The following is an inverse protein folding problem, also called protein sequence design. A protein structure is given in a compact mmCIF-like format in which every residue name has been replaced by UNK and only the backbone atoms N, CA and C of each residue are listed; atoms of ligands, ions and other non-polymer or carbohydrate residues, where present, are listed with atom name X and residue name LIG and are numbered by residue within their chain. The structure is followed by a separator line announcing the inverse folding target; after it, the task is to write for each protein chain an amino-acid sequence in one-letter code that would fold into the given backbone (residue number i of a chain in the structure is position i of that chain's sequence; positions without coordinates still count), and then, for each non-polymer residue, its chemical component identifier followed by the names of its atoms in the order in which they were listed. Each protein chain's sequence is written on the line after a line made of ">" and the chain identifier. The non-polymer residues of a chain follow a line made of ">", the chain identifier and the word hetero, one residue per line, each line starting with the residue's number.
data_IF_079428063502
#
_entry.id   IF_079428063502
#
_cell.length_a   1.000
_cell.length_b   1.000
_cell.length_c   1.000
_cell.angle_alpha   90.00
_cell.angle_beta   90.00
_cell.angle_gamma   90.00
#
_symmetry.space_group_name_H-M   'P 1'
#
loop_
_entity.id
_entity.type
_entity.pdbx_description
1 polymer ?
#
# COMPACT_ATOMS: atom_id res chain seq x y z
N UNK A 1 -6.65 8.90 -8.67
CA UNK A 1 -5.50 8.11 -8.12
C UNK A 1 -4.60 7.54 -8.79
N UNK A 2 -3.57 7.75 -8.94
CA UNK A 2 -2.11 6.91 -9.38
C UNK A 2 -1.54 6.54 -8.87
N UNK A 3 -1.19 4.73 -8.81
CA UNK A 3 -0.69 3.78 -7.87
C UNK A 3 0.92 3.56 -8.56
N UNK A 4 1.68 3.51 -7.41
CA UNK A 4 2.81 3.28 -8.19
C UNK A 4 3.32 3.64 -9.79
N UNK A 5 3.43 5.06 -9.16
CA UNK A 5 3.85 6.25 -10.28
C UNK A 5 5.31 6.59 -10.65
N UNK A 6 5.86 5.92 -9.71
CA UNK A 6 7.44 5.41 -10.22
C UNK A 6 7.70 4.49 -11.04
N UNK A 7 6.63 3.92 -11.29
CA UNK A 7 7.07 2.69 -12.64
C UNK A 7 6.40 2.67 -13.73
N UNK A 8 5.92 4.17 -14.20
CA UNK A 8 5.11 4.20 -15.10
C UNK A 8 6.43 4.67 -16.94
N UNK A 9 6.58 4.07 -17.82
CA UNK A 9 7.19 4.42 -18.12
C UNK A 9 7.42 6.12 -19.02
N UNK A 10 8.53 6.51 -19.60
CA UNK A 10 8.31 8.13 -20.05
C UNK A 10 7.24 8.27 -20.57
N UNK A 11 7.30 7.79 -21.19
CA UNK A 11 5.75 8.28 -22.58
C UNK A 11 4.71 8.36 -21.73
N UNK A 12 4.22 7.16 -20.55
CA UNK A 12 3.02 7.31 -19.91
C UNK A 12 3.38 8.87 -19.09
N UNK A 13 4.05 9.29 -18.54
CA UNK A 13 4.58 10.25 -17.65
C UNK A 13 4.54 11.57 -18.39
N UNK A 14 4.81 11.51 -19.75
CA UNK A 14 4.26 12.80 -20.27
C UNK A 14 3.10 13.13 -20.77
N UNK A 15 2.55 11.60 -20.85
CA UNK A 15 1.10 11.61 -21.02
C UNK A 15 -0.05 12.58 -19.75
N UNK A 16 0.62 12.10 -18.91
CA UNK A 16 0.26 12.65 -17.68
C UNK A 16 0.40 14.06 -17.31
N UNK A 17 1.70 14.69 -17.69
CA UNK A 17 1.95 15.59 -17.13
C UNK A 17 1.03 16.86 -18.18
N UNK A 18 0.69 16.00 -19.34
CA UNK A 18 0.16 16.58 -20.64
C UNK A 18 -1.23 17.39 -20.01
N UNK A 19 -1.94 15.93 -19.19
CA UNK A 19 -3.31 15.81 -18.74
C UNK A 19 -3.30 16.48 -17.26
N UNK A 20 -2.41 16.79 -16.65
CA UNK A 20 -2.33 17.63 -15.67
C UNK A 20 -2.26 18.99 -15.73
N UNK A 21 -1.72 19.42 -17.02
CA UNK A 21 -1.13 20.77 -17.62
C UNK A 21 -2.62 21.40 -18.29
N UNK A 22 -2.95 20.83 -19.34
CA UNK A 22 -3.99 21.48 -20.51
C UNK A 22 -5.44 20.93 -19.63
N UNK A 23 -5.51 20.55 -18.41
CA UNK A 23 -7.14 19.88 -17.99
C UNK A 23 -7.88 18.93 -18.77
N UNK A 24 -7.04 18.08 -20.08
CA UNK A 24 -7.96 17.63 -21.00
C UNK A 24 -7.28 16.04 -20.76
N UNK A 25 -8.20 15.25 -21.61
CA UNK A 25 -7.63 13.77 -21.55
C UNK A 25 -8.31 13.11 -22.86
N UNK A 26 -7.73 12.16 -23.48
CA UNK A 26 -8.33 12.00 -24.68
C UNK A 26 -8.77 9.78 -24.40
N UNK A 27 -10.05 9.87 -24.90
CA UNK A 27 -9.93 8.13 -24.58
C UNK A 27 -9.21 7.48 -25.69
N UNK A 28 -8.65 6.39 -25.58
CA UNK A 28 -7.97 5.44 -26.67
C UNK A 28 -8.90 5.16 -28.33
N UNK A 29 -8.49 5.31 -28.88
CA UNK A 29 -9.05 5.53 -30.57
C UNK A 29 -9.78 6.58 -30.89
N UNK A 30 -9.91 7.51 -29.80
CA UNK A 30 -10.30 8.80 -30.17
C UNK A 30 -9.93 9.97 -30.13
N UNK A 31 -10.16 10.91 -31.13
CA UNK A 31 -9.09 12.63 -30.57
C UNK A 31 -9.87 13.28 -30.36
N UNK A 32 -10.98 13.38 -29.60
CA UNK A 32 -11.93 14.06 -28.66
C UNK A 32 -10.99 14.18 -27.69
N UNK A 33 -11.02 16.03 -27.45
CA UNK A 33 -10.61 15.82 -26.25
C UNK A 33 -11.55 16.45 -25.42
N UNK A 34 -11.39 15.60 -24.19
CA UNK A 34 -12.44 15.79 -22.93
C UNK A 34 -11.66 16.70 -21.93
N UNK A 35 -12.88 17.74 -21.69
CA UNK A 35 -12.18 18.64 -20.14
C UNK A 35 -12.24 18.31 -18.91
N UNK A 36 -11.73 18.35 -18.43
CA UNK A 36 -11.59 17.37 -16.72
C UNK A 36 -10.94 18.53 -15.45
N UNK A 37 -12.14 17.75 -14.07
CA UNK A 37 -11.30 19.03 -13.51
C UNK A 37 -11.10 17.69 -12.25
N UNK A 38 -10.24 17.55 -12.19
CA UNK A 38 -9.45 16.61 -11.39
C UNK A 38 -8.47 17.10 -10.20
N UNK A 39 -8.80 16.18 -8.78
CA UNK A 39 -7.58 16.55 -8.07
C UNK A 39 -6.67 14.95 -8.34
N UNK A 40 -5.38 15.02 -8.19
CA UNK A 40 -4.56 13.95 -8.67
C UNK A 40 -3.75 13.60 -6.41
N UNK A 41 -3.64 12.54 -6.98
CA UNK A 41 -3.32 12.37 -5.56
C UNK A 41 -2.23 10.41 -6.10
N UNK A 42 -0.82 10.93 -5.59
CA UNK A 42 0.23 10.04 -6.36
C UNK A 42 0.34 8.92 -5.53
N UNK A 43 1.04 8.06 -5.19
CA UNK A 43 1.64 6.94 -4.33
C UNK A 43 2.69 6.14 -5.48
N UNK A 44 3.89 6.21 -4.25
CA UNK A 44 5.12 5.11 -4.82
C UNK A 44 6.00 4.65 -3.74
N UNK A 45 6.55 3.35 -4.14
CA UNK A 45 7.28 2.78 -3.08
C UNK A 45 8.75 2.88 -3.40
N UNK A 46 9.18 4.06 -4.78
CA UNK A 46 10.36 4.55 -4.92
C UNK A 46 10.84 5.83 -4.70
N UNK A 47 12.36 5.75 -4.39
CA UNK A 47 12.58 7.36 -4.38
C UNK A 47 12.68 8.01 -5.51
N UNK A 48 11.24 9.22 -5.88
CA UNK A 48 11.72 9.92 -7.09
C UNK A 48 12.83 10.40 -7.60
N UNK A 49 13.38 10.85 -6.55
CA UNK A 49 14.86 11.75 -6.60
C UNK A 49 16.00 11.02 -7.31
N UNK A 50 15.71 10.17 -6.90
CA UNK A 50 17.16 8.64 -7.30
C UNK A 50 16.68 8.55 -9.18
N UNK A 51 15.55 8.36 -8.94
CA UNK A 51 14.44 7.90 -10.43
C UNK A 51 14.67 8.71 -11.50
N UNK A 52 14.86 10.33 -11.03
CA UNK A 52 15.08 11.53 -11.64
C UNK A 52 16.40 11.50 -12.24
N UNK A 53 17.23 11.22 -11.16
CA UNK A 53 18.82 11.56 -11.43
C UNK A 53 19.61 10.56 -12.33
N UNK A 54 18.56 9.28 -12.42
CA UNK A 54 18.46 8.10 -13.45
C UNK A 54 18.02 8.00 -14.76
N UNK A 55 17.41 9.12 -15.12
CA UNK A 55 16.46 9.66 -15.91
C UNK A 55 15.24 8.45 -16.58
N UNK A 56 14.75 7.97 -15.32
CA UNK A 56 13.50 7.05 -15.67
C UNK A 56 12.42 7.60 -14.56
N UNK A 57 12.66 8.45 -14.10
CA UNK A 57 11.74 10.14 -13.95
C UNK A 57 11.58 11.26 -14.31
N UNK A 58 10.51 11.77 -14.40
CA UNK A 58 10.58 13.27 -15.51
C UNK A 58 10.36 14.40 -14.28
N UNK A 59 11.73 14.92 -13.97
CA UNK A 59 11.38 16.31 -12.92
C UNK A 59 10.37 16.94 -12.87
N UNK A 60 9.42 17.54 -14.41
CA UNK A 60 8.83 18.56 -14.46
C UNK A 60 7.91 17.43 -13.99
N UNK A 61 7.25 16.08 -14.35
CA UNK A 61 6.23 15.92 -14.03
C UNK A 61 6.08 15.56 -12.07
N UNK A 62 7.13 15.50 -11.53
CA UNK A 62 7.49 15.59 -10.17
C UNK A 62 7.41 16.63 -9.42
N UNK A 63 7.94 17.95 -10.14
CA UNK A 63 7.03 19.24 -9.65
C UNK A 63 5.37 19.77 -9.67
N UNK A 64 5.14 18.70 -10.60
CA UNK A 64 3.65 18.83 -10.78
C UNK A 64 2.89 18.50 -9.73
N UNK A 65 3.38 17.08 -9.12
CA UNK A 65 2.56 16.14 -8.22
C UNK A 65 2.91 16.27 -7.06
N UNK A 66 3.71 16.40 -6.82
CA UNK A 66 4.58 17.10 -5.39
C UNK A 66 4.48 18.22 -4.66
N UNK A 67 3.31 18.78 -4.59
CA UNK A 67 3.06 20.17 -4.00
C UNK A 67 2.87 19.77 -2.44
N UNK A 68 2.53 18.07 -1.71
CA UNK A 68 2.56 18.00 -0.49
C UNK A 68 2.73 16.13 -0.55
N UNK A 69 3.84 16.07 -0.27
CA UNK A 69 4.34 14.95 0.12
C UNK A 69 3.90 13.98 1.79
N UNK A 70 3.52 12.80 1.53
CA UNK A 70 3.08 11.95 2.78
C UNK A 70 3.80 11.47 2.69
N UNK A 71 4.87 11.12 3.94
CA UNK A 71 5.72 9.75 3.83
C UNK A 71 5.12 8.78 4.95
N UNK A 72 4.16 7.67 4.50
CA UNK A 72 3.29 6.24 5.50
C UNK A 72 4.82 5.16 5.67
N UNK A 73 5.00 5.19 7.23
CA UNK A 73 5.89 4.87 7.56
C UNK A 73 5.84 3.04 7.73
N UNK A 74 7.06 2.13 7.42
CA UNK A 74 6.31 0.77 7.22
C UNK A 74 5.79 0.44 8.74
N UNK A 75 5.29 -0.97 8.67
CA UNK A 75 4.45 -1.34 9.97
C UNK A 75 5.47 -1.68 11.20
N UNK A 76 6.36 -1.94 10.70
CA UNK A 76 7.90 -2.23 11.61
C UNK A 76 7.90 -0.84 12.25
N UNK A 77 8.16 0.29 11.93
CA UNK A 77 7.72 1.62 13.20
C UNK A 77 6.31 2.17 13.37
N UNK A 78 5.62 1.01 13.31
CA UNK A 78 4.45 1.77 13.50
C UNK A 78 3.74 0.27 14.34
N UNK A 79 4.49 -0.80 14.84
CA UNK A 79 4.26 -1.66 15.60
C UNK A 79 2.96 -1.47 16.62
N UNK A 80 2.44 -0.35 17.65
CA UNK A 80 1.28 0.32 18.39
C UNK A 80 -0.10 -0.31 17.29
N UNK A 81 0.34 0.13 16.45
CA UNK A 81 -0.88 0.02 15.15
C UNK A 81 -1.54 -1.61 15.07
N UNK A 82 -0.60 -2.64 15.62
CA UNK A 82 -0.31 -4.13 14.97
C UNK A 82 -1.55 -4.71 16.00
N UNK A 83 -1.80 -4.72 16.85
CA UNK A 83 -3.49 -4.92 17.78
C UNK A 83 -4.53 -4.51 16.64
N UNK A 84 -4.38 -3.46 16.81
CA UNK A 84 -5.54 -2.93 16.02
C UNK A 84 -6.42 -3.17 14.78
N UNK A 85 -5.13 -3.41 14.08
CA UNK A 85 -4.96 -4.41 12.73
C UNK A 85 -5.31 -5.69 12.46
N UNK A 86 -5.12 -6.37 13.65
CA UNK A 86 -5.55 -7.60 13.68
C UNK A 86 -6.53 -7.64 14.36
N UNK A 87 -7.14 -6.54 15.26
CA UNK A 87 -8.58 -6.80 15.50
C UNK A 87 -9.73 -6.42 14.00
N UNK A 88 -9.40 -5.65 13.69
CA UNK A 88 -9.82 -4.95 12.30
C UNK A 88 -9.73 -6.09 11.64
N UNK A 89 -8.97 -6.54 10.98
CA UNK A 89 -9.02 -7.80 9.89
C UNK A 89 -9.95 -9.05 10.67
N UNK A 90 -9.62 -9.31 12.03
CA UNK A 90 -10.79 -10.33 12.38
C UNK A 90 -12.18 -10.14 12.31
N UNK A 91 -12.38 -9.28 12.80
CA UNK A 91 -14.06 -8.95 12.36
C UNK A 91 -14.73 -9.14 11.08
N UNK A 92 -14.13 -9.31 10.12
CA UNK A 92 -14.35 -9.18 9.03
C UNK A 92 -14.38 -10.93 8.52
N UNK A 93 -13.89 -11.92 9.19
CA UNK A 93 -13.95 -12.73 8.61
C UNK A 93 -14.81 -13.73 9.99
N UNK A 94 -15.40 -14.86 8.96
CA UNK A 94 -16.53 -15.76 9.49
C UNK A 94 -15.95 -17.22 9.62
N UNK A 95 -15.96 -18.07 10.63
CA UNK A 95 -17.03 -17.79 11.48
C UNK A 95 -15.67 -16.81 12.39
N UNK A 96 -16.19 -15.92 13.37
CA UNK A 96 -15.36 -15.00 14.24
C UNK A 96 -14.39 -16.34 14.75
N UNK A 97 -13.63 -15.58 15.86
CA UNK A 97 -12.64 -16.28 16.64
C UNK A 97 -11.94 -15.70 17.30
N UNK A 98 -11.32 -15.87 18.58
CA UNK A 98 -11.09 -14.94 19.33
C UNK A 98 -9.31 -15.34 19.55
N UNK A 99 -8.36 -14.32 19.68
CA UNK A 99 -7.30 -14.43 19.59
C UNK A 99 -6.74 -14.35 21.40
N UNK A 100 -5.60 -15.02 21.37
CA UNK A 100 -5.23 -14.75 22.54
C UNK A 100 -4.55 -13.60 22.82
N UNK A 101 -3.85 -13.00 23.80
CA UNK A 101 -3.18 -11.94 24.36
C UNK A 101 -1.67 -11.78 23.78
N UNK A 102 -1.71 -13.46 23.61
CA UNK A 102 -0.16 -13.85 24.18
C UNK A 102 0.72 -14.03 22.84
N UNK A 103 -0.90 -14.10 21.69
CA UNK A 103 -0.39 -14.56 20.30
C UNK A 103 -0.22 -13.09 19.79
N UNK A 104 -1.25 -12.07 20.31
CA UNK A 104 -1.37 -10.34 19.41
C UNK A 104 0.34 -9.98 19.95
N UNK A 105 0.75 -10.20 21.11
CA UNK A 105 2.26 -9.87 21.54
C UNK A 105 3.00 -10.33 20.46
N UNK A 106 3.09 -11.88 20.38
CA UNK A 106 3.96 -12.51 19.30
C UNK A 106 4.09 -11.33 18.06
N UNK A 107 3.10 -11.54 17.79
CA UNK A 107 2.61 -11.33 16.13
C UNK A 107 3.63 -9.06 15.82
N UNK A 108 3.08 -8.86 17.27
CA UNK A 108 3.61 -7.36 17.69
C UNK A 108 4.95 -7.59 17.53
N UNK A 109 6.02 -8.42 18.00
CA UNK A 109 7.24 -8.42 18.17
C UNK A 109 7.68 -8.90 16.77
N UNK A 110 7.10 -9.77 15.95
CA UNK A 110 7.45 -10.18 14.45
C UNK A 110 7.72 -8.84 13.63
N UNK A 111 9.09 -9.12 12.89
CA UNK A 111 9.09 -8.32 11.02
C UNK A 111 8.46 -8.41 10.23
N UNK A 112 7.67 -7.24 9.74
CA UNK A 112 6.90 -6.99 8.49
C UNK A 112 7.27 -6.56 7.27
N UNK A 113 7.69 -7.58 6.69
CA UNK A 113 8.94 -6.80 5.55
C UNK A 113 7.95 -6.63 4.11
N UNK A 114 6.96 -7.37 4.44
CA UNK A 114 5.89 -7.28 3.47
C UNK A 114 4.66 -5.99 3.95
N UNK A 115 4.48 -5.74 5.26
CA UNK A 115 3.91 -4.46 5.89
C UNK A 115 2.57 -5.26 6.13
N UNK A 116 1.14 -3.88 5.98
CA UNK A 116 -0.12 -4.61 6.57
C UNK A 116 -0.44 -5.56 5.46
N UNK A 117 0.10 -5.45 4.06
CA UNK A 117 -0.80 -7.26 3.37
C UNK A 117 0.16 -8.16 4.03
N UNK A 118 0.93 -8.53 4.37
CA UNK A 118 2.17 -9.28 4.76
C UNK A 118 0.81 -10.16 6.65
N UNK A 119 0.41 -8.50 7.21
CA UNK A 119 -0.18 -8.73 8.77
C UNK A 119 -1.44 -9.68 8.20
N UNK A 120 -1.76 -8.81 7.32
CA UNK A 120 -3.56 -9.17 7.11
C UNK A 120 -3.52 -11.16 6.80
N UNK A 121 -2.50 -10.93 5.32
CA UNK A 121 -2.63 -12.66 5.14
C UNK A 121 -2.13 -13.62 6.28
N UNK A 122 -1.22 -12.98 7.25
CA UNK A 122 -1.23 -13.68 8.38
C UNK A 122 -2.25 -14.42 9.33
N UNK A 123 -2.91 -13.32 9.71
CA UNK A 123 -3.98 -13.17 10.36
C UNK A 123 -5.10 -14.27 9.58
N UNK A 124 -5.40 -14.13 8.36
CA UNK A 124 -6.42 -14.79 7.52
C UNK A 124 -6.04 -16.31 7.61
N UNK A 125 -4.94 -16.50 7.54
CA UNK A 125 -4.20 -18.10 7.40
C UNK A 125 -4.32 -18.99 9.08
N UNK A 126 -3.81 -17.83 10.15
CA UNK A 126 -3.45 -18.25 11.41
C UNK A 126 -5.61 -18.80 11.49
N UNK A 127 -6.45 -17.32 11.06
CA UNK A 127 -8.27 -17.62 11.55
C UNK A 127 -8.44 -19.12 10.39
N UNK A 128 -8.08 -19.35 9.76
CA UNK A 128 -8.26 -20.51 8.86
C UNK A 128 -7.71 -22.24 9.30
N UNK A 129 -6.54 -22.11 9.76
CA UNK A 129 -5.52 -23.21 10.25
C UNK A 129 -5.62 -23.08 11.98
N UNK A 130 -6.36 -22.38 12.56
CA UNK A 130 -6.08 -22.86 14.62
C UNK A 130 -7.68 -22.88 14.74
N UNK A 131 -7.61 -23.66 16.18
CA UNK A 131 -9.06 -23.82 16.51
C UNK A 131 -9.36 -22.10 16.96
N UNK A 132 -10.66 -22.22 18.16
CA UNK A 132 -10.98 -20.94 18.87
C UNK A 132 -11.07 -21.33 20.17
N UNK A 133 -9.81 -20.57 20.79
CA UNK A 133 -9.07 -19.27 20.54
C UNK A 133 -8.11 -19.60 19.30
N UNK A 134 -7.33 -18.34 19.03
CA UNK A 134 -5.98 -18.71 18.07
C UNK A 134 -5.08 -18.85 19.10
N UNK A 135 -4.03 -19.69 19.47
CA UNK A 135 -3.21 -19.51 20.19
C UNK A 135 -1.53 -19.47 20.41
N UNK A 136 -0.85 -18.71 20.96
CA UNK A 136 0.36 -18.35 20.98
C UNK A 136 1.14 -19.48 20.12
N UNK A 137 0.64 -20.60 20.38
CA UNK A 137 1.35 -21.93 19.60
C UNK A 137 1.30 -22.34 18.13
N UNK A 138 -0.08 -21.45 17.65
CA UNK A 138 -0.64 -21.39 16.31
C UNK A 138 0.31 -21.03 15.47
N UNK A 139 0.77 -19.66 15.96
CA UNK A 139 1.39 -18.72 15.16
C UNK A 139 2.98 -19.05 15.54
N UNK A 140 3.44 -19.65 16.37
CA UNK A 140 4.92 -20.48 15.93
C UNK A 140 4.60 -21.10 15.17
N UNK A 141 3.69 -22.26 14.67
CA UNK A 141 3.29 -23.23 13.57
C UNK A 141 3.34 -22.36 13.00
N UNK A 142 2.67 -21.78 12.55
CA UNK A 142 2.36 -21.11 11.18
C UNK A 142 2.31 -19.99 10.35
N UNK A 143 2.92 -18.79 11.54
CA UNK A 143 3.58 -17.68 10.99
C UNK A 143 5.39 -18.40 10.55
N UNK A 144 5.89 -18.75 9.26
CA UNK A 144 6.74 -19.34 9.16
C UNK A 144 7.00 -18.04 8.51
N UNK A 145 8.57 -17.39 8.63
CA UNK A 145 9.41 -16.38 7.88
C UNK A 145 9.75 -16.60 6.90
#
# INVERSE_FOLDING_TARGET
>A
FLDEIGDMSLPAQAKVLRALQEHKIQRVGNDKDISVDVRVVAATNKNLAEEIKANRFREDLFHRIAVIEIQVPPLNERRDDIPLLIDHFKAHLTPYKSIEDEAVRLLTELDWTGNVRQLRNVVERLHILSDDPIAASDVKQYVNH
#
